data_IF_957141963704
#
_entry.id   IF_957141963704
#
_cell.length_a   1.000
_cell.length_b   1.000
_cell.length_c   1.000
_cell.angle_alpha   90.00
_cell.angle_beta   90.00
_cell.angle_gamma   90.00
#
_symmetry.space_group_name_H-M   'P 1'
#
loop_
_entity.id
_entity.type
_entity.pdbx_description
1 polymer ?
#
# COMPACT_ATOMS: atom_id res chain seq x y z
N UNK A 1 -17.16 11.35 16.94
CA UNK A 1 -15.89 11.52 16.00
C UNK A 1 -15.24 11.66 17.76
N UNK A 2 -14.02 10.98 17.94
CA UNK A 2 -12.84 11.30 18.82
C UNK A 2 -12.06 12.21 18.06
N UNK A 3 -11.51 13.09 18.95
CA UNK A 3 -10.46 13.63 18.51
C UNK A 3 -9.23 13.46 17.47
N UNK A 4 -8.88 12.14 17.88
CA UNK A 4 -7.72 11.63 16.77
C UNK A 4 -8.65 11.14 15.80
N UNK A 5 -9.70 10.53 15.31
CA UNK A 5 -10.35 10.36 13.84
C UNK A 5 -10.95 11.49 13.15
N UNK A 6 -11.08 12.70 13.95
CA UNK A 6 -10.90 14.20 13.76
C UNK A 6 -9.48 14.49 12.66
N UNK A 7 -8.79 14.39 13.56
CA UNK A 7 -7.14 14.61 12.99
C UNK A 7 -6.65 13.71 12.08
N UNK A 8 -6.96 12.50 11.88
CA UNK A 8 -6.32 11.16 11.29
C UNK A 8 -5.62 11.75 9.86
N UNK A 9 -6.03 12.57 9.25
CA UNK A 9 -4.61 12.99 8.32
C UNK A 9 -3.50 13.60 8.76
N UNK A 10 -3.67 14.82 9.83
CA UNK A 10 -2.80 15.27 10.52
C UNK A 10 -1.90 14.52 11.22
N UNK A 11 -2.57 13.77 12.23
CA UNK A 11 -1.53 12.80 12.61
C UNK A 11 -0.62 11.87 11.50
N UNK A 12 -1.22 11.32 10.22
CA UNK A 12 -0.89 10.32 9.26
C UNK A 12 0.59 11.41 8.91
N UNK A 13 0.22 12.55 8.59
CA UNK A 13 1.43 13.31 8.49
C UNK A 13 2.39 13.86 8.62
N UNK A 14 2.29 14.08 10.10
CA UNK A 14 3.15 13.99 11.20
C UNK A 14 3.99 12.67 11.26
N UNK A 15 3.64 11.81 11.46
CA UNK A 15 4.08 10.61 11.66
C UNK A 15 4.88 10.39 10.45
N UNK A 16 4.65 10.41 8.72
CA UNK A 16 5.35 10.44 7.92
C UNK A 16 6.48 11.35 8.04
N UNK A 17 6.61 12.56 8.23
CA UNK A 17 7.73 13.85 8.49
C UNK A 17 8.38 13.01 9.87
N UNK A 18 7.98 12.65 11.07
CA UNK A 18 8.63 12.32 11.89
C UNK A 18 9.41 11.13 11.85
N UNK A 19 9.11 10.13 10.65
CA UNK A 19 9.90 8.76 10.30
C UNK A 19 10.70 9.13 9.33
N UNK A 20 10.71 9.77 8.92
CA UNK A 20 11.52 10.39 7.54
C UNK A 20 12.91 11.57 8.64
N UNK A 21 12.72 11.97 9.25
CA UNK A 21 13.36 12.91 10.06
C UNK A 21 14.49 12.21 10.73
N UNK A 22 13.78 10.89 11.46
CA UNK A 22 14.75 9.66 12.45
C UNK A 22 15.19 8.92 11.59
N UNK A 23 15.05 8.90 10.25
CA UNK A 23 15.45 7.72 9.17
C UNK A 23 16.47 8.98 8.23
N UNK A 24 16.82 9.90 8.72
CA UNK A 24 18.12 10.89 8.13
C UNK A 24 18.86 11.17 9.45
N UNK A 25 18.14 11.48 10.42
CA UNK A 25 19.17 11.64 11.76
C UNK A 25 20.07 10.28 12.47
N UNK A 26 19.49 9.05 12.46
CA UNK A 26 19.56 7.90 12.65
C UNK A 26 19.91 6.83 11.66
N UNK A 27 20.52 7.05 10.76
CA UNK A 27 20.52 6.18 9.59
C UNK A 27 21.33 4.53 9.58
N UNK A 28 21.92 4.40 10.72
CA UNK A 28 22.90 3.07 11.33
C UNK A 28 21.27 2.48 11.90
N UNK A 29 20.27 3.22 12.41
CA UNK A 29 18.97 2.43 12.80
C UNK A 29 17.96 1.95 12.08
N UNK A 30 18.08 2.88 10.81
CA UNK A 30 17.14 2.54 9.55
C UNK A 30 17.63 1.34 8.88
N UNK A 31 19.24 1.54 8.56
CA UNK A 31 19.46 0.32 8.16
C UNK A 31 20.00 -1.20 8.90
N UNK A 32 19.94 -1.09 10.31
CA UNK A 32 19.41 -2.22 11.18
C UNK A 32 18.37 -3.00 11.31
N UNK A 33 17.63 -1.98 11.19
CA UNK A 33 15.63 -2.18 10.90
C UNK A 33 15.40 -2.80 9.48
N UNK A 34 15.92 -1.94 8.67
CA UNK A 34 15.96 -2.40 7.24
C UNK A 34 16.66 -4.03 6.83
N UNK A 35 17.66 -4.04 7.23
CA UNK A 35 18.75 -5.30 7.50
C UNK A 35 18.20 -6.42 7.76
N UNK A 36 16.88 -6.47 8.82
CA UNK A 36 16.07 -7.62 9.38
C UNK A 36 15.25 -7.82 8.71
N UNK A 37 15.66 -7.96 7.39
CA UNK A 37 15.79 -9.20 6.38
C UNK A 37 15.58 -10.81 5.88
N UNK A 38 14.51 -11.34 6.24
CA UNK A 38 14.80 -12.93 5.16
C UNK A 38 14.20 -12.74 3.90
N UNK A 39 14.89 -13.47 3.14
CA UNK A 39 14.18 -13.50 1.56
C UNK A 39 13.23 -12.45 1.38
N UNK A 40 14.46 -11.28 1.35
CA UNK A 40 14.20 -9.79 0.77
C UNK A 40 12.74 -9.60 1.70
N UNK A 41 12.57 -10.08 2.54
CA UNK A 41 11.03 -9.64 3.38
C UNK A 41 11.68 -9.10 4.61
N UNK A 42 11.22 -7.84 4.86
CA UNK A 42 11.23 -6.92 6.00
C UNK A 42 10.51 -7.57 7.36
N UNK A 43 11.04 -8.08 8.56
CA UNK A 43 10.61 -9.42 9.68
C UNK A 43 9.96 -7.83 10.16
N UNK A 44 10.46 -6.83 10.72
CA UNK A 44 9.14 -5.64 11.68
C UNK A 44 8.38 -5.57 10.90
N UNK A 45 8.20 -5.16 9.61
CA UNK A 45 7.15 -4.10 8.56
C UNK A 45 5.73 -5.50 8.49
N UNK A 46 6.89 -6.96 8.39
CA UNK A 46 5.86 -8.33 7.84
C UNK A 46 4.68 -8.21 9.45
N UNK A 47 6.06 -8.76 10.60
CA UNK A 47 4.53 -8.17 11.85
C UNK A 47 3.78 -7.48 11.88
N UNK A 48 4.09 -6.32 11.39
CA UNK A 48 3.12 -4.82 11.71
C UNK A 48 2.04 -5.28 10.55
N UNK A 49 2.08 -5.47 9.49
CA UNK A 49 1.58 -5.58 8.10
C UNK A 49 0.45 -7.11 8.86
N UNK A 50 0.85 -7.97 9.29
CA UNK A 50 0.02 -8.85 10.33
C UNK A 50 -0.87 -8.71 11.14
N UNK A 51 -0.41 -8.19 12.40
CA UNK A 51 -0.78 -7.64 13.21
C UNK A 51 -1.93 -6.23 12.57
N UNK A 52 -2.08 -5.82 11.71
CA UNK A 52 -3.31 -4.94 10.92
C UNK A 52 -3.49 -6.21 10.50
N UNK A 53 -4.14 -7.43 9.79
CA UNK A 53 -4.33 -8.40 8.66
C UNK A 53 -5.34 -9.02 9.52
N UNK A 54 -4.79 -9.66 10.75
CA UNK A 54 -5.21 -10.54 12.02
C UNK A 54 -7.19 -10.00 12.55
N UNK A 55 -7.06 -8.85 12.67
CA UNK A 55 -8.37 -8.40 13.27
C UNK A 55 -9.29 -8.19 12.31
N UNK A 56 -9.00 -7.82 10.94
CA UNK A 56 -9.86 -7.93 9.87
C UNK A 56 -10.19 -9.31 9.43
N UNK A 57 -9.06 -10.33 9.40
CA UNK A 57 -9.67 -11.84 9.59
C UNK A 57 -10.78 -12.32 9.93
N UNK A 58 -10.90 -11.84 11.63
CA UNK A 58 -11.14 -12.37 13.06
C UNK A 58 -13.10 -11.65 12.51
N UNK A 59 -13.11 -10.58 11.73
CA UNK A 59 -14.40 -10.18 11.39
C UNK A 59 -15.16 -10.48 10.31
N UNK A 60 -14.28 -11.55 10.06
CA UNK A 60 -15.33 -12.30 8.36
C UNK A 60 -16.64 -13.06 8.98
N UNK A 61 -17.55 -12.84 8.47
CA UNK A 61 -18.67 -13.71 8.67
C UNK A 61 -19.44 -14.86 7.74
N UNK A 62 -18.94 -16.23 7.63
CA UNK A 62 -19.01 -17.22 6.66
C UNK A 62 -20.33 -17.17 5.93
N UNK A 63 -21.52 -16.64 6.62
CA UNK A 63 -23.00 -16.72 6.09
C UNK A 63 -23.12 -15.66 5.48
N UNK A 64 -22.38 -14.76 5.65
CA UNK A 64 -22.46 -13.44 4.66
C UNK A 64 -21.48 -14.20 2.63
N UNK A 65 -20.36 -14.50 3.34
CA UNK A 65 -20.29 -15.31 1.73
C UNK A 65 -21.10 -15.63 1.07
N UNK A 66 -22.31 -16.53 1.46
CA UNK A 66 -22.99 -17.48 0.50
C UNK A 66 -24.23 -16.14 -0.47
N UNK A 67 -24.16 -15.21 0.14
CA UNK A 67 -25.25 -13.73 -0.39
C UNK A 67 -24.40 -13.33 -1.65
N UNK A 68 -23.21 -13.19 -1.54
CA UNK A 68 -21.81 -13.05 -3.00
C UNK A 68 -22.61 -13.47 -3.85
N UNK A 69 -22.96 -14.70 -4.14
CA UNK A 69 -23.32 -15.57 -5.26
C UNK A 69 -24.87 -14.87 -5.91
N UNK A 70 -25.33 -14.39 -5.29
CA UNK A 70 -26.84 -13.09 -5.42
C UNK A 70 -26.38 -11.99 -5.87
N UNK A 71 -24.89 -11.05 -5.59
CA UNK A 71 -24.71 -10.24 -6.34
C UNK A 71 -23.46 -10.20 -7.04
N UNK A 72 -23.58 -11.33 -8.20
CA UNK A 72 -22.39 -11.81 -8.71
C UNK A 72 -22.24 -10.05 -9.72
N UNK A 73 -23.02 -9.36 -10.66
CA UNK A 73 -22.93 -8.53 -11.78
C UNK A 73 -21.95 -7.19 -10.83
N UNK A 74 -22.37 -7.05 -9.46
CA UNK A 74 -21.60 -5.98 -8.80
C UNK A 74 -20.48 -6.44 -8.36
N UNK A 75 -20.24 -8.04 -7.61
CA UNK A 75 -18.62 -8.32 -7.47
C UNK A 75 -17.50 -8.38 -8.98
N UNK A 76 -18.11 -8.80 -9.87
CA UNK A 76 -17.56 -9.35 -11.05
C UNK A 76 -17.15 -7.61 -11.47
N UNK A 77 -17.82 -6.64 -11.67
CA UNK A 77 -17.39 -5.44 -11.78
C UNK A 77 -16.80 -4.54 -10.76
N UNK A 78 -16.51 -4.84 -9.90
CA UNK A 78 -15.62 -4.63 -8.46
C UNK A 78 -13.99 -5.21 -8.92
N UNK A 79 -14.05 -6.74 -9.40
CA UNK A 79 -13.34 -7.34 -9.54
C UNK A 79 -12.49 -6.67 -10.82
N UNK A 80 -13.04 -6.90 -11.77
CA UNK A 80 -13.00 -6.35 -12.94
C UNK A 80 -11.76 -4.97 -12.80
N UNK A 81 -12.67 -4.09 -12.03
CA UNK A 81 -12.09 -2.59 -11.85
C UNK A 81 -10.57 -2.93 -11.02
N UNK A 82 -10.66 -3.91 -9.92
CA UNK A 82 -9.51 -4.05 -9.11
C UNK A 82 -8.28 -4.18 -9.71
N UNK A 83 -8.58 -5.74 -10.51
CA UNK A 83 -7.89 -6.45 -11.09
C UNK A 83 -7.60 -6.27 -12.93
N UNK A 84 -7.96 -5.58 -13.14
CA UNK A 84 -7.75 -5.39 -14.61
C UNK A 84 -7.54 -3.59 -15.13
N UNK A 85 -8.30 -2.90 -14.02
CA UNK A 85 -7.87 -1.56 -14.96
C UNK A 85 -7.39 -0.84 -13.61
N UNK A 86 -6.99 -0.89 -12.59
CA UNK A 86 -6.54 -0.33 -11.54
C UNK A 86 -5.07 -0.85 -11.90
N UNK A 87 -4.35 -1.76 -12.11
CA UNK A 87 -2.61 -1.92 -12.12
C UNK A 87 -2.13 -1.54 -13.58
N UNK A 88 -3.14 -1.71 -14.53
CA UNK A 88 -2.83 -0.93 -15.93
C UNK A 88 -2.54 0.14 -16.08
N UNK A 89 -3.99 1.33 -15.56
CA UNK A 89 -3.97 2.29 -15.02
C UNK A 89 -2.70 2.73 -14.28
N UNK A 90 -2.38 2.47 -13.33
CA UNK A 90 -1.27 2.52 -12.62
C UNK A 90 0.36 2.30 -13.26
N UNK A 91 -0.14 1.12 -14.33
CA UNK A 91 1.05 1.06 -15.12
C UNK A 91 1.73 2.23 -15.96
N UNK A 92 0.72 2.64 -16.85
CA UNK A 92 0.16 3.93 -17.80
C UNK A 92 1.27 5.13 -17.11
N UNK A 93 0.19 5.37 -16.01
CA UNK A 93 0.51 6.36 -15.36
C UNK A 93 2.10 6.47 -14.86
N UNK A 94 2.55 5.29 -14.30
CA UNK A 94 3.68 5.00 -13.95
C UNK A 94 4.78 5.14 -15.28
N UNK A 95 4.34 4.85 -15.93
CA UNK A 95 5.87 4.74 -17.66
C UNK A 95 5.31 6.61 -17.98
N UNK A 96 4.00 6.95 -17.99
CA UNK A 96 4.13 8.73 -18.92
C UNK A 96 5.06 9.53 -17.68
N UNK A 97 4.54 9.33 -16.20
CA UNK A 97 4.83 10.38 -15.05
C UNK A 97 6.37 9.98 -14.77
N UNK A 98 6.90 8.69 -14.61
CA UNK A 98 8.06 8.02 -13.82
C UNK A 98 8.72 8.40 -15.10
N UNK A 99 8.40 7.05 -16.11
CA UNK A 99 9.39 7.05 -16.93
C UNK A 99 9.71 8.07 -18.03
N UNK A 100 8.34 9.35 -18.32
CA UNK A 100 8.72 10.57 -19.41
C UNK A 100 8.95 11.98 -18.87
N UNK A 101 7.89 12.44 -17.82
CA UNK A 101 7.82 13.26 -17.36
C UNK A 101 9.38 13.80 -16.10
N UNK A 102 9.31 12.99 -15.54
CA UNK A 102 9.99 13.14 -14.21
C UNK A 102 10.97 12.64 -14.30
N UNK A 103 11.29 11.69 -15.24
CA UNK A 103 12.31 11.17 -15.76
C UNK A 103 13.93 11.71 -15.42
N UNK A 104 13.93 13.06 -15.70
CA UNK A 104 15.55 14.38 -15.42
C UNK A 104 15.61 14.55 -13.89
N UNK A 105 14.29 14.47 -13.44
CA UNK A 105 14.42 14.84 -11.54
C UNK A 105 14.55 13.65 -11.27
N UNK A 106 15.06 12.14 -11.67
CA UNK A 106 14.89 10.54 -10.69
C UNK A 106 16.30 10.27 -11.11
N UNK A 107 16.79 9.49 -10.19
CA UNK A 107 17.87 8.49 -10.52
C UNK A 107 17.44 7.47 -11.51
N UNK A 108 18.28 7.39 -12.82
CA UNK A 108 18.14 6.65 -13.77
C UNK A 108 18.21 5.17 -12.76
N UNK A 109 18.60 4.69 -12.06
CA UNK A 109 19.01 3.14 -11.46
C UNK A 109 17.51 2.82 -10.75
N UNK A 110 16.56 3.58 -10.59
CA UNK A 110 15.78 3.52 -9.64
C UNK A 110 14.07 3.63 -10.28
N UNK A 111 14.38 4.37 -11.26
CA UNK A 111 13.01 4.55 -12.41
C UNK A 111 12.56 3.33 -12.79
N UNK A 112 12.33 2.11 -12.89
CA UNK A 112 12.39 0.93 -12.80
C UNK A 112 11.19 0.07 -11.86
N UNK A 113 12.23 0.65 -10.45
CA UNK A 113 11.66 0.28 -9.38
C UNK A 113 10.84 0.89 -9.04
N UNK A 114 10.25 1.69 -9.58
CA UNK A 114 9.92 3.29 -9.38
C UNK A 114 8.56 2.67 -9.68
N UNK A 115 8.18 2.18 -10.91
CA UNK A 115 7.06 2.24 -11.59
C UNK A 115 6.73 0.94 -11.47
N UNK A 116 7.28 -0.22 -11.10
CA UNK A 116 7.05 -1.45 -10.35
C UNK A 116 6.72 -1.40 -9.19
N UNK A 117 7.23 -0.34 -8.19
CA UNK A 117 6.05 -0.11 -6.63
C UNK A 117 4.99 0.62 -6.88
N UNK A 118 4.84 1.58 -8.01
CA UNK A 118 3.58 2.06 -8.41
C UNK A 118 2.79 1.26 -9.15
N UNK A 119 2.86 -0.25 -9.57
CA UNK A 119 1.97 -0.82 -9.94
C UNK A 119 1.88 -1.61 -9.15
N UNK A 120 2.66 -2.20 -8.43
CA UNK A 120 2.13 -2.82 -7.33
C UNK A 120 0.95 -2.49 -6.32
N UNK A 121 1.19 -0.94 -5.70
CA UNK A 121 0.76 -0.42 -5.11
C UNK A 121 -1.00 -0.06 -5.64
N UNK A 122 -0.77 -0.46 -7.07
CA UNK A 122 -1.98 -0.75 -7.94
C UNK A 122 -2.95 -1.79 -7.73
N UNK A 123 -1.87 -2.38 -7.75
CA UNK A 123 -2.45 -4.12 -7.68
C UNK A 123 -3.13 -4.64 -6.28
N UNK A 124 -2.67 -3.82 -5.07
CA UNK A 124 -2.85 -3.88 -3.78
C UNK A 124 -4.54 -3.39 -3.44
N UNK A 125 -5.05 -5.15 -2.94
CA UNK A 125 -6.61 -4.68 -2.84
C UNK A 125 -6.75 -3.95 -1.79
N UNK A 126 -7.59 -2.87 -2.11
CA UNK A 126 -7.90 -1.78 -1.09
C UNK A 126 -8.96 -2.24 -0.09
N UNK A 127 -8.09 -2.69 0.91
CA UNK A 127 -8.48 -3.56 1.88
C UNK A 127 -9.26 -2.58 3.10
N UNK A 128 -9.25 -1.19 3.43
CA UNK A 128 -9.36 -0.90 4.73
C UNK A 128 -10.36 0.87 4.75
N UNK A 129 -10.66 1.42 3.17
CA UNK A 129 -11.24 2.37 3.54
C UNK A 129 -12.99 2.87 2.83
N UNK A 130 -13.49 1.42 2.87
CA UNK A 130 -15.10 1.39 2.81
C UNK A 130 -15.98 0.97 4.50
N UNK A 131 -15.34 1.26 5.14
CA UNK A 131 -16.58 1.63 6.32
C UNK A 131 -16.33 2.67 6.90
#
# INVERSE_FOLDING_TARGET
MNLFERYLTLWVALCIVAGIALGWALPGLSRTVGGMEVASVNLPVAVLIWLMIVPMLMKIDFAALRQVAGHWRGIGVTLFMNWAVKPFTMAVLGWVFIGWAFRPLLPEAQIESYIAGLILLGAAPCTAMVF
#
